data_IF_076141524563
#
_entry.id   IF_076141524563
#
_cell.length_a   1.000
_cell.length_b   1.000
_cell.length_c   1.000
_cell.angle_alpha   90.00
_cell.angle_beta   90.00
_cell.angle_gamma   90.00
#
_symmetry.space_group_name_H-M   'P 1'
#
loop_
_entity.id
_entity.type
_entity.pdbx_description
1 polymer ?
#
# COMPACT_ATOMS: atom_id res chain seq x y z
N UNK A 1 27.51 5.81 -24.64
CA UNK A 1 26.37 5.35 -24.87
C UNK A 1 24.98 6.49 -24.42
N UNK A 2 24.33 6.32 -24.91
CA UNK A 2 22.99 6.99 -25.27
C UNK A 2 22.23 6.86 -23.62
N UNK A 3 21.57 7.88 -22.77
CA UNK A 3 21.30 7.28 -21.56
C UNK A 3 19.86 7.15 -21.49
N UNK A 4 18.85 6.51 -21.24
CA UNK A 4 17.38 5.62 -21.81
C UNK A 4 16.60 6.66 -20.44
N UNK A 5 16.00 7.36 -20.96
CA UNK A 5 15.14 8.66 -20.19
C UNK A 5 13.50 8.11 -20.12
N UNK A 6 13.45 7.18 -19.28
CA UNK A 6 11.83 6.23 -18.98
C UNK A 6 11.23 6.92 -18.23
N UNK A 7 9.82 7.00 -18.67
CA UNK A 7 8.59 7.74 -18.37
C UNK A 7 8.67 7.97 -16.56
N UNK A 8 8.56 6.36 -16.16
CA UNK A 8 8.48 6.52 -14.64
C UNK A 8 9.84 5.33 -14.43
N UNK A 9 10.55 6.01 -13.12
CA UNK A 9 11.74 4.67 -12.66
C UNK A 9 11.37 4.99 -11.06
N UNK A 10 11.73 3.70 -10.17
CA UNK A 10 11.31 3.87 -8.77
C UNK A 10 12.87 4.54 -8.20
N UNK A 11 12.43 5.36 -7.19
CA UNK A 11 13.49 5.94 -6.58
C UNK A 11 13.94 4.90 -5.14
N UNK A 12 14.96 4.28 -5.30
CA UNK A 12 15.71 3.05 -4.29
C UNK A 12 16.59 3.23 -3.97
N UNK A 13 16.96 3.70 -2.36
CA UNK A 13 18.10 4.20 -1.47
C UNK A 13 18.49 3.03 -0.52
N UNK A 14 19.78 3.26 -0.29
CA UNK A 14 20.09 2.12 0.29
C UNK A 14 20.02 1.90 1.47
N UNK A 15 19.15 3.00 2.18
CA UNK A 15 18.11 3.04 3.42
C UNK A 15 17.27 1.78 3.39
N UNK A 16 16.33 2.09 1.66
CA UNK A 16 14.95 0.99 1.58
C UNK A 16 15.59 -0.53 1.21
N UNK A 17 16.86 -0.88 0.79
CA UNK A 17 17.63 -2.13 0.78
C UNK A 17 18.27 -2.56 2.43
N UNK A 18 18.24 -1.80 2.81
CA UNK A 18 18.70 -2.18 4.54
C UNK A 18 17.50 -2.36 5.34
N UNK A 19 16.51 -1.76 5.35
CA UNK A 19 15.12 -2.01 5.64
C UNK A 19 14.76 -3.48 5.57
N UNK A 20 14.78 -4.21 4.19
CA UNK A 20 14.30 -4.91 3.50
C UNK A 20 15.21 -6.44 4.08
N UNK A 21 16.30 -5.94 3.86
CA UNK A 21 17.65 -6.79 4.34
C UNK A 21 17.23 -7.19 5.94
N UNK A 22 17.19 -6.20 6.88
CA UNK A 22 16.66 -6.33 8.26
C UNK A 22 15.29 -7.65 8.24
N UNK A 23 14.51 -6.92 7.86
CA UNK A 23 13.45 -8.07 7.46
C UNK A 23 13.74 -9.27 7.14
N UNK A 24 14.60 -9.67 6.43
CA UNK A 24 14.96 -10.75 5.92
C UNK A 24 15.78 -11.61 7.30
N UNK A 25 16.09 -10.92 8.05
CA UNK A 25 17.09 -11.33 8.61
C UNK A 25 16.26 -11.85 10.54
N UNK A 26 14.88 -11.17 10.52
CA UNK A 26 13.64 -12.14 11.59
C UNK A 26 13.03 -13.01 11.15
N UNK A 27 12.03 -13.55 11.82
CA UNK A 27 11.23 -14.83 11.63
C UNK A 27 10.14 -14.60 11.07
N UNK A 28 9.65 -12.95 10.68
CA UNK A 28 8.77 -12.54 10.02
C UNK A 28 8.44 -12.07 8.61
N UNK A 29 8.47 -12.99 7.70
CA UNK A 29 9.01 -12.86 6.68
C UNK A 29 7.44 -11.97 5.60
N UNK A 30 6.73 -12.23 6.32
CA UNK A 30 4.81 -11.75 5.38
C UNK A 30 4.59 -10.90 6.78
N UNK A 31 3.29 -11.42 7.17
CA UNK A 31 2.68 -10.08 8.38
C UNK A 31 3.39 -10.51 9.19
N UNK A 32 3.64 -9.21 10.27
CA UNK A 32 4.54 -9.30 11.64
C UNK A 32 4.71 -7.82 11.86
N UNK A 33 5.88 -7.38 12.60
CA UNK A 33 5.52 -6.22 13.28
C UNK A 33 5.88 -4.82 12.42
N UNK A 34 6.34 -4.89 11.54
CA UNK A 34 6.72 -4.05 10.52
C UNK A 34 5.46 -4.03 9.79
N UNK A 35 4.67 -4.63 9.37
CA UNK A 35 3.33 -4.30 9.15
C UNK A 35 2.56 -3.52 10.02
N UNK A 36 2.57 -3.79 11.33
CA UNK A 36 1.87 -2.82 12.31
C UNK A 36 2.83 -0.93 12.53
N UNK A 37 3.90 -1.42 12.58
CA UNK A 37 4.75 -0.34 12.27
C UNK A 37 4.21 0.76 11.28
N UNK A 38 4.28 -0.27 9.51
CA UNK A 38 3.31 0.58 8.60
C UNK A 38 2.44 0.74 9.04
N UNK A 39 1.58 0.56 9.56
CA UNK A 39 -0.28 0.63 9.71
C UNK A 39 0.15 1.91 10.56
N UNK A 40 0.62 1.70 11.53
CA UNK A 40 0.62 3.22 12.67
C UNK A 40 1.40 4.52 11.63
N UNK A 41 2.36 4.27 10.98
CA UNK A 41 2.90 5.63 10.37
C UNK A 41 1.62 5.93 9.20
N UNK A 42 1.39 5.00 8.41
CA UNK A 42 -0.28 5.52 7.79
C UNK A 42 -1.21 5.91 8.07
N UNK A 43 -1.28 5.69 9.46
CA UNK A 43 -2.67 6.33 10.33
C UNK A 43 -2.22 7.78 10.81
N UNK A 44 -0.92 7.93 11.24
CA UNK A 44 -0.49 8.81 11.66
C UNK A 44 -0.76 9.99 10.75
N UNK A 45 0.13 9.62 9.49
CA UNK A 45 0.61 10.42 8.00
C UNK A 45 -1.15 11.26 7.75
N UNK A 46 -2.54 10.24 7.78
CA UNK A 46 -3.71 10.50 7.37
C UNK A 46 -4.16 11.05 8.15
N UNK A 47 -3.88 10.98 9.15
CA UNK A 47 -4.78 11.84 10.33
C UNK A 47 -5.85 10.75 11.07
N UNK A 48 -6.03 9.84 10.47
CA UNK A 48 -6.45 8.84 10.87
C UNK A 48 -6.54 8.26 12.14
N UNK A 49 -7.55 7.31 12.99
CA UNK A 49 -7.52 6.72 14.24
C UNK A 49 -7.21 5.42 14.14
N UNK A 50 -6.69 4.41 13.28
CA UNK A 50 -6.86 3.58 12.53
C UNK A 50 -6.09 3.48 10.87
N UNK A 51 -5.93 2.60 10.46
CA UNK A 51 -4.95 1.82 9.28
C UNK A 51 -5.20 0.72 8.84
N UNK A 52 -5.34 0.07 7.74
CA UNK A 52 -5.07 -1.40 7.73
C UNK A 52 -4.40 -1.21 6.36
N UNK A 53 -3.28 -2.03 6.14
CA UNK A 53 -2.43 -2.40 4.65
C UNK A 53 -2.50 -4.04 4.21
N UNK A 54 -2.70 -3.53 2.98
CA UNK A 54 -3.10 -4.40 1.82
C UNK A 54 -1.82 -4.59 1.02
N UNK A 55 -1.95 -5.74 -0.02
CA UNK A 55 -1.09 -5.65 -1.37
C UNK A 55 -1.45 -4.81 -2.61
N UNK A 56 -2.45 -3.81 -2.55
CA UNK A 56 -2.57 -3.58 -3.45
C UNK A 56 -3.59 -1.99 -3.54
N UNK A 57 -3.63 -1.40 -4.36
CA UNK A 57 -4.60 -0.26 -4.39
C UNK A 57 -6.28 -0.85 -4.47
N UNK A 58 -6.22 -1.50 -5.36
CA UNK A 58 -7.17 -2.41 -6.14
C UNK A 58 -7.96 -3.15 -4.98
N UNK A 59 -6.87 -4.38 -4.35
CA UNK A 59 -7.54 -4.78 -2.61
C UNK A 59 -7.94 -3.86 -1.88
N UNK A 60 -7.38 -2.60 -1.55
CA UNK A 60 -7.88 -1.37 -0.65
C UNK A 60 -9.12 -1.40 -1.10
N UNK A 61 -9.24 -0.82 -2.15
CA UNK A 61 -10.91 -0.65 -2.77
C UNK A 61 -11.94 -1.72 -2.42
N UNK A 62 -10.95 -2.69 -2.98
CA UNK A 62 -12.23 -3.41 -2.47
C UNK A 62 -12.35 -4.12 -1.38
N UNK A 63 -11.71 -4.31 -0.23
CA UNK A 63 -11.69 -4.65 1.42
C UNK A 63 -12.72 -3.38 1.84
N UNK A 64 -12.88 -2.23 0.83
CA UNK A 64 -13.36 -0.97 1.40
C UNK A 64 -14.60 -1.17 1.19
N UNK A 65 -15.46 -1.26 -0.14
CA UNK A 65 -16.62 -1.80 -0.56
C UNK A 65 -17.22 -3.30 0.00
N UNK A 66 -16.24 -3.93 0.14
CA UNK A 66 -16.71 -5.44 1.68
C UNK A 66 -17.15 -5.00 2.46
N UNK A 67 -15.72 -3.61 3.54
CA UNK A 67 -16.84 -3.19 4.60
C UNK A 67 -17.61 -2.64 4.34
N UNK A 68 -18.20 -1.62 3.46
CA UNK A 68 -19.23 -0.71 3.71
C UNK A 68 -20.57 -1.21 3.30
N UNK A 69 -20.27 -2.99 2.57
CA UNK A 69 -21.65 -3.50 2.43
C UNK A 69 -22.09 -3.30 1.40
N UNK A 70 -21.42 -3.15 0.18
CA UNK A 70 -22.02 -2.85 -0.96
C UNK A 70 -22.42 -4.16 -1.37
N UNK A 71 -23.57 -4.13 -2.38
CA UNK A 71 -24.33 -5.30 -2.39
C UNK A 71 -25.09 -5.08 -3.89
N UNK A 72 -24.98 -6.30 -4.54
CA UNK A 72 -26.33 -5.93 -5.81
C UNK A 72 -27.46 -5.62 -5.88
N UNK A 73 -27.35 -3.77 -6.78
CA UNK A 73 -28.30 -3.27 -6.74
C UNK A 73 -28.21 -1.97 -6.25
N UNK A 74 -26.95 -1.90 -5.31
CA UNK A 74 -26.00 -0.49 -4.58
C UNK A 74 -25.40 0.21 -6.18
N UNK A 75 -25.48 1.52 -6.30
CA UNK A 75 -25.03 2.46 -7.21
C UNK A 75 -23.51 2.87 -6.25
N UNK A 76 -22.38 2.98 -7.08
CA UNK A 76 -21.00 3.70 -6.47
C UNK A 76 -20.99 4.69 -7.82
N UNK A 77 -21.04 5.77 -7.70
CA UNK A 77 -20.50 6.77 -8.63
C UNK A 77 -18.84 7.34 -8.40
N UNK A 78 -18.30 7.12 -9.80
CA UNK A 78 -17.01 7.26 -10.21
C UNK A 78 -16.44 7.69 -11.54
N UNK A 79 -15.60 8.45 -11.59
CA UNK A 79 -14.75 9.10 -12.82
C UNK A 79 -14.96 8.27 -14.03
N UNK A 80 -15.52 8.57 -15.10
CA UNK A 80 -15.15 7.88 -16.51
C UNK A 80 -13.80 7.88 -17.16
N UNK A 81 -12.78 8.69 -16.53
CA UNK A 81 -11.43 8.88 -16.14
C UNK A 81 -11.12 8.46 -15.16
N UNK A 82 -10.24 7.32 -14.87
CA UNK A 82 -9.41 7.30 -13.59
C UNK A 82 -8.27 5.69 -14.24
N UNK A 83 -7.69 5.73 -13.50
CA UNK A 83 -6.69 4.19 -13.52
C UNK A 83 -7.26 3.01 -14.38
#
# INVERSE_FOLDING_TARGET
MSVSIPYGRQSISEEDIAAVADVMRTDWLTMGPVVAEFEAAVSELAGTPDATVVNSGSSALHCAYAALGVTKGDEVITSPMTF
#
